data_IF_602238091298
#
_entry.id   IF_602238091298
#
_cell.length_a   1.000
_cell.length_b   1.000
_cell.length_c   1.000
_cell.angle_alpha   90.00
_cell.angle_beta   90.00
_cell.angle_gamma   90.00
#
_symmetry.space_group_name_H-M   'P 1'
#
loop_
_entity.id
_entity.type
_entity.pdbx_description
1 polymer ?
#
# COMPACT_ATOMS: atom_id res chain seq x y z
N UNK A 1 9.84 -14.68 -17.32
CA UNK A 1 10.60 -16.08 -16.83
C UNK A 1 11.99 -15.51 -16.75
N UNK A 2 12.56 -15.64 -15.39
CA UNK A 2 14.33 -15.88 -14.51
C UNK A 2 14.48 -17.12 -15.47
N UNK A 3 15.79 -17.39 -15.91
CA UNK A 3 16.21 -18.26 -16.24
C UNK A 3 17.62 -18.51 -15.66
N UNK A 4 17.78 -19.18 -14.39
CA UNK A 4 19.30 -19.34 -13.99
C UNK A 4 20.20 -20.50 -14.29
N UNK A 5 20.96 -20.50 -14.54
CA UNK A 5 22.04 -21.55 -15.28
C UNK A 5 22.51 -21.91 -13.82
N UNK A 6 22.99 -22.80 -13.26
CA UNK A 6 23.91 -23.13 -11.95
C UNK A 6 24.57 -24.18 -12.85
N UNK A 7 26.17 -23.92 -12.76
CA UNK A 7 26.87 -24.90 -12.91
C UNK A 7 27.74 -25.41 -11.63
N UNK A 8 27.58 -26.88 -10.95
CA UNK A 8 28.10 -27.21 -9.65
C UNK A 8 29.20 -26.32 -9.38
N UNK A 9 29.64 -26.17 -8.61
CA UNK A 9 30.98 -25.40 -7.77
C UNK A 9 31.91 -26.52 -7.74
N UNK A 10 31.66 -28.25 -7.97
CA UNK A 10 32.30 -29.28 -7.55
C UNK A 10 32.75 -30.08 -8.83
N UNK A 11 32.18 -29.29 -9.81
CA UNK A 11 33.35 -30.42 -10.86
C UNK A 11 34.41 -29.89 -11.16
N UNK A 12 35.31 -30.39 -10.69
CA UNK A 12 36.87 -30.62 -10.66
C UNK A 12 36.99 -31.60 -12.38
N UNK A 13 37.41 -30.91 -13.57
CA UNK A 13 37.62 -31.03 -14.30
C UNK A 13 37.32 -32.90 -14.85
N UNK A 14 36.62 -33.09 -16.07
CA UNK A 14 36.43 -34.36 -16.35
C UNK A 14 35.28 -35.16 -16.06
N UNK A 15 34.41 -34.55 -15.36
CA UNK A 15 33.18 -35.76 -14.88
C UNK A 15 31.87 -35.33 -15.00
N UNK A 16 31.75 -33.91 -15.43
CA UNK A 16 30.37 -33.15 -15.78
C UNK A 16 30.30 -33.90 -17.19
N UNK A 17 29.27 -34.50 -17.19
CA UNK A 17 28.95 -35.17 -18.51
C UNK A 17 27.17 -34.34 -18.20
N UNK A 18 26.40 -33.43 -17.92
CA UNK A 18 25.58 -32.32 -18.12
C UNK A 18 25.84 -31.37 -17.11
N UNK A 19 24.58 -30.45 -17.76
CA UNK A 19 24.38 -29.00 -16.95
C UNK A 19 23.27 -28.56 -16.63
N UNK A 20 23.16 -28.39 -15.30
CA UNK A 20 21.44 -28.35 -14.69
C UNK A 20 21.29 -26.83 -15.08
N UNK A 21 19.63 -26.73 -15.21
CA UNK A 21 19.11 -25.63 -15.73
C UNK A 21 18.09 -25.32 -14.85
N UNK A 22 18.25 -24.42 -13.97
CA UNK A 22 16.74 -24.52 -12.90
C UNK A 22 15.54 -22.94 -13.66
N UNK A 23 14.84 -23.15 -14.16
CA UNK A 23 13.94 -21.90 -13.94
C UNK A 23 12.67 -21.62 -13.41
N UNK A 24 12.57 -20.44 -13.26
CA UNK A 24 11.22 -19.80 -12.69
C UNK A 24 10.36 -19.14 -13.27
N UNK A 25 9.14 -19.30 -12.53
CA UNK A 25 8.17 -18.30 -13.52
C UNK A 25 6.67 -18.48 -13.28
N UNK A 26 5.66 -17.77 -14.05
CA UNK A 26 4.30 -17.90 -13.91
C UNK A 26 3.56 -19.26 -14.03
N UNK A 27 2.85 -20.26 -13.24
CA UNK A 27 2.39 -21.43 -13.07
C UNK A 27 2.17 -21.91 -14.12
N UNK A 28 1.28 -21.15 -15.57
CA UNK A 28 0.53 -21.51 -16.51
C UNK A 28 1.77 -21.59 -17.59
N UNK A 29 3.24 -20.49 -17.51
CA UNK A 29 3.81 -20.88 -18.71
C UNK A 29 4.99 -22.13 -18.17
N UNK A 30 5.05 -22.32 -16.93
CA UNK A 30 6.02 -23.00 -16.84
C UNK A 30 5.23 -24.55 -16.87
N UNK A 31 4.02 -24.85 -16.43
CA UNK A 31 3.24 -26.16 -16.37
C UNK A 31 3.23 -26.84 -18.41
N UNK A 32 2.65 -25.26 -19.53
CA UNK A 32 3.33 -25.72 -20.35
C UNK A 32 4.18 -25.95 -21.31
N UNK A 33 5.04 -25.70 -20.78
CA UNK A 33 6.36 -26.23 -21.01
C UNK A 33 7.36 -27.62 -20.33
N UNK A 34 6.56 -27.77 -19.11
CA UNK A 34 7.05 -29.02 -19.13
C UNK A 34 6.36 -30.38 -19.59
N UNK A 35 7.07 -31.53 -19.68
CA UNK A 35 6.86 -33.34 -19.90
C UNK A 35 6.70 -33.76 -18.51
N UNK A 36 7.09 -33.60 -17.51
CA UNK A 36 6.93 -34.18 -16.44
C UNK A 36 7.25 -33.49 -14.91
N UNK A 37 6.85 -34.30 -14.10
CA UNK A 37 6.49 -33.61 -12.45
C UNK A 37 7.07 -34.77 -11.64
N UNK A 38 7.92 -34.03 -10.62
CA UNK A 38 8.54 -34.68 -9.67
C UNK A 38 7.38 -35.44 -8.80
N UNK A 39 6.88 -36.23 -8.69
CA UNK A 39 5.83 -36.73 -7.64
C UNK A 39 6.56 -36.84 -5.77
N UNK A 40 5.63 -37.22 -4.81
CA UNK A 40 6.11 -37.82 -4.13
C UNK A 40 6.91 -39.38 -3.72
N UNK A 41 8.22 -38.83 -3.06
CA UNK A 41 9.11 -39.83 -3.29
C UNK A 41 10.07 -39.59 -4.52
N UNK A 42 10.13 -38.58 -4.91
CA UNK A 42 11.38 -38.45 -6.44
C UNK A 42 10.60 -39.24 -7.34
N UNK A 43 9.70 -39.79 -7.69
CA UNK A 43 9.10 -40.44 -9.11
C UNK A 43 8.97 -39.73 -10.19
N UNK A 44 9.22 -39.30 -11.50
CA UNK A 44 9.05 -38.93 -12.62
C UNK A 44 7.69 -39.63 -12.83
N UNK A 45 6.56 -38.45 -12.91
CA UNK A 45 5.35 -38.86 -13.80
C UNK A 45 5.20 -37.95 -14.89
N UNK A 46 3.98 -38.30 -15.38
CA UNK A 46 3.87 -37.69 -16.78
C UNK A 46 3.21 -36.47 -16.72
N UNK A 47 3.32 -35.14 -16.92
CA UNK A 47 2.94 -34.13 -16.95
C UNK A 47 1.22 -34.47 -17.50
N UNK A 48 1.29 -35.14 -18.59
CA UNK A 48 -0.23 -35.15 -19.17
C UNK A 48 -1.04 -35.36 -18.22
N UNK A 49 -0.90 -36.40 -17.43
CA UNK A 49 -1.70 -37.14 -16.47
C UNK A 49 -2.34 -36.27 -15.17
N UNK A 50 -1.29 -35.53 -14.90
CA UNK A 50 -0.75 -34.35 -14.03
C UNK A 50 -1.59 -32.86 -13.33
N UNK A 51 -1.80 -32.26 -14.55
CA UNK A 51 -1.80 -31.28 -15.40
C UNK A 51 -3.08 -30.65 -14.70
N UNK A 52 -4.36 -31.24 -15.05
CA UNK A 52 -5.24 -30.67 -14.05
C UNK A 52 -5.61 -30.46 -12.70
N UNK A 53 -4.69 -31.99 -12.07
CA UNK A 53 -4.46 -31.66 -10.61
C UNK A 53 -3.58 -30.29 -10.07
N UNK A 54 -2.74 -30.24 -10.70
CA UNK A 54 -1.51 -29.06 -10.50
C UNK A 54 -2.38 -27.75 -11.32
N UNK A 55 -2.78 -27.69 -11.80
CA UNK A 55 -3.94 -26.10 -12.14
C UNK A 55 -4.71 -25.90 -11.21
N UNK A 56 -5.17 -27.42 -10.73
CA UNK A 56 -6.37 -27.34 -9.32
C UNK A 56 -5.54 -26.79 -7.94
N UNK A 57 -4.36 -27.09 -7.91
CA UNK A 57 -3.57 -26.40 -6.55
C UNK A 57 -2.93 -25.14 -6.52
N UNK A 58 -2.61 -24.99 -8.37
CA UNK A 58 -2.44 -23.54 -8.35
C UNK A 58 -3.35 -22.68 -7.97
N UNK A 59 -4.72 -22.91 -8.51
CA UNK A 59 -6.07 -21.90 -8.68
C UNK A 59 -5.97 -21.77 -7.15
N UNK A 60 -6.20 -23.46 -5.86
CA UNK A 60 -6.44 -23.16 -4.73
C UNK A 60 -5.74 -22.23 -3.80
N UNK A 61 -3.95 -22.55 -4.19
CA UNK A 61 -2.89 -21.58 -3.53
C UNK A 61 -3.48 -20.07 -3.94
N UNK A 62 -3.89 -19.88 -5.20
CA UNK A 62 -4.13 -18.66 -5.67
C UNK A 62 -5.61 -17.63 -5.02
N UNK A 63 -6.74 -18.84 -4.73
CA UNK A 63 -8.01 -18.43 -4.26
C UNK A 63 -7.28 -18.33 -2.77
N UNK A 64 -6.37 -18.65 -2.03
CA UNK A 64 -5.70 -18.45 -0.04
C UNK A 64 -4.95 -17.63 -0.41
N UNK A 65 -4.81 -16.57 -1.64
CA UNK A 65 -4.21 -15.11 -1.76
C UNK A 65 -2.82 -15.54 -1.43
N UNK A 66 -2.39 -16.24 -2.32
CA UNK A 66 -0.73 -16.78 -2.62
C UNK A 66 -0.22 -16.24 -3.88
N UNK A 67 1.04 -15.80 -4.17
CA UNK A 67 1.32 -15.22 -4.91
C UNK A 67 2.07 -16.81 -5.51
N UNK A 68 1.33 -17.75 -6.55
CA UNK A 68 1.91 -18.56 -6.79
C UNK A 68 3.18 -18.69 -7.75
N UNK A 69 4.71 -19.59 -7.61
CA UNK A 69 5.64 -19.43 -8.86
C UNK A 69 5.71 -21.09 -8.61
N UNK A 70 6.20 -21.75 -10.06
CA UNK A 70 6.10 -22.61 -10.46
C UNK A 70 8.01 -22.72 -10.68
N UNK A 71 8.69 -23.95 -10.07
CA UNK A 71 10.51 -24.07 -10.49
C UNK A 71 10.38 -25.42 -11.06
N UNK A 72 10.86 -25.59 -12.54
CA UNK A 72 11.26 -26.49 -12.93
C UNK A 72 13.21 -26.46 -13.45
N UNK A 73 13.17 -27.57 -13.57
CA UNK A 73 14.18 -27.91 -14.20
C UNK A 73 14.54 -28.45 -15.40
N UNK A 74 15.69 -28.31 -16.30
CA UNK A 74 16.29 -29.26 -17.20
C UNK A 74 17.62 -29.85 -17.23
N UNK A 75 18.11 -31.00 -17.21
CA UNK A 75 19.17 -31.40 -17.58
C UNK A 75 19.64 -31.47 -19.22
N UNK A 76 21.07 -30.31 -19.24
CA UNK A 76 21.04 -30.87 -21.11
C UNK A 76 22.98 -31.36 -20.80
N UNK A 77 23.01 -31.88 -21.88
CA UNK A 77 24.10 -32.26 -22.18
C UNK A 77 25.27 -31.26 -22.51
N UNK A 78 26.77 -31.41 -22.08
CA UNK A 78 27.27 -30.66 -22.55
C UNK A 78 27.20 -29.71 -23.88
N UNK A 79 27.33 -30.64 -24.59
CA UNK A 79 27.23 -30.28 -26.23
C UNK A 79 26.42 -29.61 -26.71
N UNK A 80 24.90 -29.75 -26.01
CA UNK A 80 23.86 -28.67 -26.12
C UNK A 80 24.31 -27.38 -25.13
N UNK A 81 24.53 -27.15 -24.42
CA UNK A 81 25.08 -26.21 -23.34
C UNK A 81 26.16 -25.20 -24.40
N UNK A 82 26.91 -26.27 -24.95
CA UNK A 82 27.88 -24.98 -25.65
C UNK A 82 27.38 -24.39 -27.31
N UNK A 83 26.71 -25.46 -27.52
CA UNK A 83 26.45 -25.03 -28.62
C UNK A 83 25.09 -23.97 -28.70
N UNK A 84 24.60 -23.71 -27.04
CA UNK A 84 23.49 -22.75 -27.09
C UNK A 84 24.65 -21.25 -27.18
N UNK A 85 25.42 -21.83 -25.97
CA UNK A 85 26.48 -20.78 -25.18
C UNK A 85 26.88 -19.99 -26.58
N UNK A 86 27.12 -20.59 -27.38
CA UNK A 86 27.57 -19.77 -28.85
C UNK A 86 26.62 -19.51 -30.15
N UNK A 87 24.84 -19.50 -29.74
CA UNK A 87 24.10 -19.08 -30.37
C UNK A 87 23.70 -17.83 -29.29
N UNK A 88 23.48 -16.91 -30.38
CA UNK A 88 22.95 -15.61 -30.01
C UNK A 88 21.00 -15.45 -29.09
N UNK A 89 20.54 -16.73 -29.20
CA UNK A 89 19.14 -16.96 -28.98
C UNK A 89 19.13 -16.86 -27.32
N UNK A 90 17.84 -16.17 -26.86
CA UNK A 90 17.56 -15.88 -25.33
C UNK A 90 17.42 -16.93 -24.71
N UNK A 91 18.43 -16.84 -23.15
CA UNK A 91 17.97 -18.25 -22.38
C UNK A 91 16.06 -18.88 -22.08
N UNK A 92 15.37 -18.07 -22.61
CA UNK A 92 13.94 -18.31 -22.50
C UNK A 92 13.58 -19.42 -23.15
N UNK A 93 14.75 -19.53 -24.95
CA UNK A 93 14.27 -20.82 -25.32
C UNK A 93 14.54 -21.73 -25.20
N UNK A 94 15.56 -22.13 -24.66
CA UNK A 94 16.06 -23.40 -23.40
C UNK A 94 15.09 -23.79 -22.48
N UNK A 95 14.29 -22.97 -22.24
CA UNK A 95 12.91 -23.48 -21.15
C UNK A 95 11.54 -24.36 -21.53
N UNK A 96 12.40 -25.05 -22.64
CA UNK A 96 11.10 -26.58 -22.87
C UNK A 96 11.70 -27.71 -22.08
N UNK A 97 10.92 -28.92 -22.95
CA UNK A 97 11.39 -30.24 -21.82
C UNK A 97 11.43 -30.39 -20.43
N UNK A 98 10.77 -29.37 -19.81
CA UNK A 98 11.06 -29.21 -18.58
C UNK A 98 10.53 -30.30 -17.33
N UNK A 99 11.52 -30.44 -16.22
CA UNK A 99 10.81 -31.30 -15.09
C UNK A 99 10.20 -30.28 -14.05
N UNK A 100 8.98 -30.19 -13.91
CA UNK A 100 8.28 -29.56 -12.84
C UNK A 100 8.95 -30.12 -11.84
N UNK A 101 9.31 -29.26 -10.50
CA UNK A 101 9.92 -29.84 -8.77
C UNK A 101 8.81 -29.34 -7.83
N UNK A 102 8.57 -28.39 -8.12
CA UNK A 102 7.48 -27.51 -7.38
C UNK A 102 6.68 -26.38 -7.48
N UNK A 103 5.44 -26.66 -6.84
CA UNK A 103 4.57 -25.04 -7.00
C UNK A 103 4.63 -24.50 -6.00
N UNK A 104 4.81 -23.09 -5.59
CA UNK A 104 5.55 -22.53 -4.18
C UNK A 104 4.61 -21.08 -4.25
N UNK A 105 3.68 -21.36 -3.24
CA UNK A 105 2.76 -19.93 -2.72
C UNK A 105 3.60 -19.05 -2.01
N UNK A 106 3.97 -17.91 -2.25
CA UNK A 106 4.34 -17.07 -1.53
C UNK A 106 3.41 -15.82 -1.17
N UNK A 107 3.26 -16.23 0.30
CA UNK A 107 2.49 -14.75 1.17
C UNK A 107 3.52 -13.90 1.53
N UNK A 108 2.91 -12.67 1.83
CA UNK A 108 3.27 -11.58 2.97
C UNK A 108 2.05 -10.96 3.29
N UNK A 109 2.01 -11.26 4.64
CA UNK A 109 1.03 -11.25 5.20
C UNK A 109 0.77 -9.90 5.88
N UNK A 110 -0.32 -9.11 5.74
CA UNK A 110 -0.32 -7.90 6.28
C UNK A 110 0.38 -7.65 7.39
N UNK A 111 1.11 -6.44 7.91
CA UNK A 111 1.55 -6.14 9.36
C UNK A 111 0.48 -6.42 10.14
N UNK A 112 0.85 -6.94 11.50
CA UNK A 112 -0.23 -6.82 12.88
C UNK A 112 -1.19 -5.24 12.96
N UNK A 113 -0.25 -4.79 13.11
CA UNK A 113 -0.12 -3.30 13.62
C UNK A 113 -1.36 -2.58 12.55
N UNK A 114 -1.22 -3.12 11.40
CA UNK A 114 -1.66 -2.29 10.13
C UNK A 114 -3.45 -2.56 10.75
N UNK A 115 -3.63 -3.74 11.15
CA UNK A 115 -5.46 -4.09 10.77
C UNK A 115 -5.96 -3.44 11.99
N UNK A 116 -4.95 -3.55 13.70
CA UNK A 116 -5.41 -2.88 14.73
C UNK A 116 -5.47 -0.89 13.84
N UNK A 117 -4.82 -0.17 13.52
CA UNK A 117 -4.72 1.16 12.88
C UNK A 117 -5.80 1.27 12.01
N UNK A 118 -6.30 0.29 10.75
CA UNK A 118 -7.37 0.21 10.52
C UNK A 118 -8.44 0.19 10.86
N UNK A 119 -8.99 -0.54 12.02
CA UNK A 119 -9.75 -0.44 13.34
C UNK A 119 -10.04 0.74 13.79
N UNK A 120 -9.05 1.40 14.04
CA UNK A 120 -9.40 2.41 15.13
C UNK A 120 -9.25 3.77 13.86
N UNK A 121 -8.94 4.42 12.90
CA UNK A 121 -9.36 4.58 12.16
C UNK A 121 -10.71 5.15 11.71
N UNK A 122 -10.56 3.75 11.55
CA UNK A 122 -13.15 3.12 11.00
C UNK A 122 -13.56 3.88 12.48
N UNK A 123 -13.47 3.52 13.40
CA UNK A 123 -13.49 4.10 14.73
C UNK A 123 -13.95 5.94 14.87
N UNK A 124 -12.39 6.41 14.44
CA UNK A 124 -12.42 7.32 13.88
C UNK A 124 -12.72 8.26 13.33
N UNK A 125 -13.89 7.73 12.28
CA UNK A 125 -15.05 8.19 10.87
C UNK A 125 -13.93 8.24 9.83
N UNK A 126 -12.75 6.98 9.52
CA UNK A 126 -11.91 7.67 8.46
C UNK A 126 -12.01 6.19 8.00
N UNK A 127 -12.44 6.45 6.73
CA UNK A 127 -12.41 5.82 5.63
C UNK A 127 -11.02 5.47 5.15
N UNK A 128 -10.33 3.86 5.24
CA UNK A 128 -8.94 3.42 4.62
C UNK A 128 -9.52 2.79 3.42
N UNK A 129 -8.20 2.91 2.23
CA UNK A 129 -8.73 2.37 1.50
C UNK A 129 -7.03 2.25 0.76
N UNK A 130 -7.49 0.60 0.34
CA UNK A 130 -6.14 -0.12 0.19
C UNK A 130 -6.51 -0.24 -1.96
N UNK A 131 -4.72 0.14 -1.92
CA UNK A 131 -4.64 0.46 -3.49
C UNK A 131 -3.12 -0.08 -3.82
N UNK A 132 -3.52 -1.88 -4.73
CA UNK A 132 -2.34 -2.20 -5.46
C UNK A 132 -2.45 -2.56 -6.63
N UNK A 133 -1.05 -2.76 -6.97
CA UNK A 133 -1.14 -3.84 -8.24
C UNK A 133 -0.50 -5.16 -8.67
N UNK A 134 -1.64 -5.40 -7.38
CA UNK A 134 -1.76 -7.38 -7.28
C UNK A 134 -3.04 -7.56 -7.42
N UNK A 135 -2.89 -8.60 -8.31
CA UNK A 135 -4.27 -9.46 -8.69
C UNK A 135 -5.57 -9.45 -7.42
N UNK A 136 -6.81 -9.22 -8.13
CA UNK A 136 -8.04 -9.06 -7.78
C UNK A 136 -8.52 -10.19 -6.42
N UNK A 137 -8.07 -11.26 -6.56
CA UNK A 137 -8.40 -12.49 -5.44
C UNK A 137 -7.64 -11.84 -4.33
N UNK A 138 -6.02 -12.36 -4.75
CA UNK A 138 -5.19 -11.44 -3.54
C UNK A 138 -5.30 -10.25 -2.88
N UNK A 139 -5.46 -9.04 -3.61
CA UNK A 139 -6.04 -7.87 -3.05
C UNK A 139 -7.29 -8.40 -2.08
N UNK A 140 -8.44 -8.92 -2.45
CA UNK A 140 -9.71 -9.35 -1.91
C UNK A 140 -9.46 -9.87 -0.74
N UNK A 141 -8.81 -10.76 -0.62
CA UNK A 141 -8.34 -12.03 0.46
C UNK A 141 -7.34 -11.05 1.51
N UNK A 142 -6.48 -10.18 1.15
CA UNK A 142 -5.65 -9.41 2.01
C UNK A 142 -6.84 -8.16 2.56
N UNK A 143 -7.71 -7.53 1.61
CA UNK A 143 -8.44 -6.57 2.14
C UNK A 143 -9.40 -7.57 3.29
N UNK A 144 -10.10 -8.32 3.30
CA UNK A 144 -11.00 -9.38 4.15
C UNK A 144 -10.28 -9.51 5.78
N UNK A 145 -8.71 -10.16 5.49
CA UNK A 145 -7.49 -10.17 6.29
C UNK A 145 -7.82 -8.98 7.42
N UNK A 146 -7.35 -7.58 6.42
CA UNK A 146 -7.11 -6.11 7.64
C UNK A 146 -8.55 -5.55 8.19
N UNK A 147 -9.87 -6.23 7.12
CA UNK A 147 -10.72 -6.12 7.54
C UNK A 147 -11.94 -4.77 6.99
N UNK A 148 -10.74 -4.36 6.04
CA UNK A 148 -11.71 -3.37 5.29
C UNK A 148 -12.50 -3.77 4.08
N UNK A 149 -12.78 -5.31 3.93
CA UNK A 149 -14.11 -5.48 2.89
C UNK A 149 -14.83 -6.64 3.66
N UNK A 150 -15.80 -6.69 4.12
CA UNK A 150 -16.54 -7.55 4.70
C UNK A 150 -17.66 -8.60 3.53
N UNK A 151 -17.85 -9.60 3.68
CA UNK A 151 -18.62 -10.71 2.65
C UNK A 151 -18.21 -11.08 1.62
N UNK A 152 -18.60 -11.27 0.65
CA UNK A 152 -18.42 -11.72 -0.84
C UNK A 152 -18.38 -10.08 -1.52
N UNK A 153 -17.89 -9.38 -0.81
CA UNK A 153 -17.19 -7.92 -1.84
C UNK A 153 -15.81 -8.37 -2.52
N UNK A 154 -15.93 -8.02 -3.39
CA UNK A 154 -14.12 -8.30 -4.66
C UNK A 154 -13.85 -6.73 -4.79
N UNK A 155 -12.67 -6.54 -4.79
CA UNK A 155 -11.65 -5.66 -5.02
C UNK A 155 -12.28 -4.91 -6.91
N UNK A 156 -12.71 -4.04 -7.02
CA UNK A 156 -12.25 -2.84 -8.18
C UNK A 156 -11.36 -3.20 -9.18
N UNK A 157 -11.00 -3.54 -10.03
CA UNK A 157 -9.44 -3.78 -10.54
C UNK A 157 -9.50 -2.10 -11.52
N UNK A 158 -7.96 -2.39 -12.23
CA UNK A 158 -7.72 -0.70 -12.66
C UNK A 158 -8.67 -1.06 -13.89
N UNK A 159 -8.80 -2.28 -14.53
CA UNK A 159 -9.50 -2.12 -16.15
C UNK A 159 -11.02 -1.59 -15.73
N UNK A 160 -11.84 -2.06 -14.79
CA UNK A 160 -13.03 -1.44 -14.20
C UNK A 160 -13.03 0.00 -14.23
N UNK A 161 -12.08 0.59 -13.57
CA UNK A 161 -11.71 1.81 -13.47
C UNK A 161 -11.24 2.97 -14.79
N UNK A 162 -10.81 2.02 -15.57
CA UNK A 162 -10.92 2.88 -17.05
C UNK A 162 -12.28 2.90 -17.50
N UNK A 163 -13.32 1.66 -17.33
CA UNK A 163 -14.18 1.54 -18.44
C UNK A 163 -15.63 2.41 -17.86
N UNK A 164 -15.03 3.03 -16.56
CA UNK A 164 -16.20 4.20 -15.72
C UNK A 164 -16.18 5.40 -16.10
N UNK A 165 -17.33 5.44 -16.25
CA UNK A 165 -17.21 7.83 -16.53
C UNK A 165 -16.51 7.99 -14.88
N UNK A 166 -16.56 9.12 -14.84
CA UNK A 166 -15.92 9.94 -13.73
C UNK A 166 -17.10 10.43 -12.63
N UNK A 167 -18.10 10.17 -13.11
CA UNK A 167 -19.57 10.31 -12.59
C UNK A 167 -19.67 9.02 -11.80
N UNK A 168 -19.84 8.24 -12.39
CA UNK A 168 -19.95 6.48 -12.16
C UNK A 168 -19.25 6.42 -11.18
N UNK A 169 -17.70 6.75 -11.28
CA UNK A 169 -16.16 6.46 -10.08
C UNK A 169 -16.65 7.29 -8.99
N UNK A 170 -17.52 8.85 -8.98
CA UNK A 170 -17.53 9.06 -7.56
C UNK A 170 -18.72 8.23 -7.39
N UNK A 171 -19.94 8.39 -8.00
CA UNK A 171 -20.76 7.38 -7.13
C UNK A 171 -20.58 6.37 -6.17
N UNK A 172 -19.67 5.69 -6.85
CA UNK A 172 -18.87 4.30 -6.23
C UNK A 172 -17.68 4.12 -5.41
N UNK A 173 -17.31 4.97 -5.26
CA UNK A 173 -15.50 5.70 -4.81
C UNK A 173 -15.76 5.58 -3.39
N UNK A 174 -16.90 5.92 -2.64
CA UNK A 174 -17.45 5.71 -1.49
C UNK A 174 -17.41 4.11 -1.01
N UNK A 175 -18.04 3.26 -1.87
CA UNK A 175 -18.52 2.05 -1.10
C UNK A 175 -17.36 1.02 -1.64
N UNK A 176 -16.16 0.88 -2.40
CA UNK A 176 -15.39 0.61 -2.32
C UNK A 176 -14.09 0.98 -1.98
N UNK A 177 -13.94 -0.48 -1.49
CA UNK A 177 -12.43 -0.06 -0.26
C UNK A 177 -10.77 -0.84 -0.72
N UNK A 178 -11.37 -1.28 -1.44
CA UNK A 178 -9.56 -2.17 -2.25
C UNK A 178 -9.80 -1.71 -3.87
N UNK A 179 -8.50 -1.81 -4.25
CA UNK A 179 -8.39 -1.26 -5.54
C UNK A 179 -7.30 -2.40 -5.87
N UNK A 180 -7.59 -3.03 -7.04
CA UNK A 180 -6.76 -4.07 -7.48
C UNK A 180 -5.81 -3.80 -8.40
N UNK A 181 -4.73 -4.28 -9.42
CA UNK A 181 -4.21 -4.27 -10.79
C UNK A 181 -4.29 -2.80 -11.22
N UNK A 182 -3.82 -1.44 -10.30
CA UNK A 182 -3.62 -0.10 -10.55
C UNK A 182 -2.49 0.35 -11.07
N UNK A 183 -2.74 0.81 -11.76
CA UNK A 183 -1.45 1.98 -12.59
C UNK A 183 -1.78 3.53 -11.90
N UNK A 184 -0.42 4.16 -11.96
CA UNK A 184 0.14 5.37 -11.56
C UNK A 184 -1.37 6.64 -11.66
N UNK A 185 -2.15 6.51 -12.90
CA UNK A 185 -3.02 7.55 -13.33
C UNK A 185 -4.22 7.23 -12.58
N UNK A 186 -4.27 5.85 -12.69
CA UNK A 186 -5.43 5.27 -11.72
C UNK A 186 -5.77 5.82 -10.07
N UNK A 187 -4.31 6.10 -9.63
CA UNK A 187 -4.31 6.63 -8.27
C UNK A 187 -4.50 7.97 -7.97
N UNK A 188 -4.27 8.81 -8.89
CA UNK A 188 -4.50 10.12 -9.02
C UNK A 188 -6.08 10.12 -9.24
N UNK A 189 -6.44 9.31 -10.21
CA UNK A 189 -8.00 9.57 -10.36
C UNK A 189 -9.04 9.13 -9.37
N UNK A 190 -9.05 8.45 -8.89
CA UNK A 190 -8.96 7.72 -7.23
C UNK A 190 -9.03 8.79 -6.28
N UNK A 191 -8.00 9.89 -6.25
CA UNK A 191 -7.82 10.75 -4.92
C UNK A 191 -8.93 11.83 -5.54
N UNK A 192 -8.57 12.65 -7.12
CA UNK A 192 -9.39 13.30 -7.39
C UNK A 192 -11.11 12.86 -7.13
N UNK A 193 -11.35 11.94 -6.94
CA UNK A 193 -12.76 11.41 -6.99
C UNK A 193 -12.96 12.04 -6.08
N UNK A 194 -12.47 11.58 -4.75
CA UNK A 194 -12.76 11.67 -3.45
C UNK A 194 -12.39 12.79 -2.97
N UNK A 195 -11.92 14.13 -3.45
CA UNK A 195 -11.39 15.07 -3.51
C UNK A 195 -12.80 15.73 -3.71
N UNK A 196 -12.96 15.26 -4.87
CA UNK A 196 -14.91 15.72 -5.38
C UNK A 196 -16.05 15.52 -4.67
N UNK A 197 -16.00 14.60 -3.95
CA UNK A 197 -17.12 14.38 -2.95
C UNK A 197 -17.00 15.09 -1.55
N UNK A 198 -15.75 15.88 -1.53
CA UNK A 198 -15.48 17.12 -0.59
C UNK A 198 -14.66 16.34 0.57
N UNK A 199 -13.81 14.70 0.42
CA UNK A 199 -13.23 14.08 1.27
C UNK A 199 -11.56 14.98 1.19
N UNK A 200 -11.54 15.33 2.76
CA UNK A 200 -9.64 15.17 2.70
C UNK A 200 -8.97 13.95 2.19
N UNK A 201 -8.06 13.91 1.79
CA UNK A 201 -7.44 13.08 1.18
C UNK A 201 -5.97 12.39 1.85
N UNK A 202 -5.58 11.85 2.48
CA UNK A 202 -4.39 11.24 2.69
C UNK A 202 -3.80 10.29 1.80
N UNK A 203 -2.73 10.38 0.79
CA UNK A 203 -2.11 9.13 0.17
C UNK A 203 -0.90 8.75 0.57
N UNK A 204 -0.81 7.57 1.04
CA UNK A 204 0.34 6.97 1.40
C UNK A 204 1.51 6.12 0.01
N UNK A 205 2.76 5.99 -0.25
CA UNK A 205 3.36 5.89 -1.36
C UNK A 205 4.83 5.80 -1.23
N UNK A 206 5.13 4.60 -1.85
CA UNK A 206 6.58 4.39 -1.35
C UNK A 206 7.65 4.34 -2.83
N UNK A 207 7.14 4.01 -3.54
CA UNK A 207 7.62 4.43 -5.25
C UNK A 207 7.11 5.40 -5.81
N UNK A 208 8.46 5.90 -7.12
CA UNK A 208 8.35 6.65 -8.03
C UNK A 208 7.17 6.77 -8.87
N UNK A 209 6.22 6.23 -8.56
CA UNK A 209 5.21 6.03 -9.55
C UNK A 209 3.51 6.62 -8.63
N UNK A 210 4.17 6.32 -7.33
CA UNK A 210 3.11 7.15 -6.59
C UNK A 210 3.37 8.72 -5.94
N UNK A 211 4.34 8.94 -6.37
CA UNK A 211 4.69 10.60 -6.44
C UNK A 211 4.17 11.66 -6.77
N UNK A 212 3.15 11.12 -8.03
CA UNK A 212 1.53 12.32 -8.65
C UNK A 212 0.91 11.88 -7.84
N UNK A 213 0.41 11.14 -7.49
CA UNK A 213 -1.10 10.72 -6.49
C UNK A 213 -0.94 11.43 -5.29
N UNK A 214 0.76 11.78 -4.50
CA UNK A 214 0.92 11.58 -3.15
C UNK A 214 0.99 14.01 -3.07
N UNK A 215 1.74 13.84 -4.35
CA UNK A 215 1.06 15.13 -4.60
C UNK A 215 -0.20 15.66 -4.68
N UNK A 216 -0.91 15.42 -5.57
CA UNK A 216 -2.44 15.26 -6.02
C UNK A 216 -3.30 16.03 -4.44
N UNK A 217 -2.85 14.39 -3.26
CA UNK A 217 -3.83 14.59 -2.30
C UNK A 217 -3.52 16.02 -1.08
N UNK A 218 -4.48 15.89 -0.58
CA UNK A 218 -4.43 16.91 0.47
C UNK A 218 -2.98 16.89 1.53
N UNK A 219 -2.97 15.36 1.98
CA UNK A 219 -2.20 14.72 2.39
C UNK A 219 -1.23 14.07 1.79
N UNK A 220 0.26 14.26 1.26
CA UNK A 220 0.66 13.04 0.73
C UNK A 220 1.98 12.68 1.41
N UNK A 221 2.10 11.33 1.84
CA UNK A 221 3.23 10.59 3.20
C UNK A 221 3.63 9.63 2.32
N UNK A 222 5.04 9.79 2.77
CA UNK A 222 5.95 8.98 2.00
C UNK A 222 6.59 7.85 3.14
N UNK A 223 7.16 6.59 2.75
CA UNK A 223 8.05 5.53 3.60
C UNK A 223 9.28 6.52 3.40
N UNK A 224 9.75 6.61 4.49
CA UNK A 224 11.34 7.01 5.20
C UNK A 224 12.21 6.26 5.11
N UNK A 225 11.86 5.45 5.29
CA UNK A 225 12.74 3.70 4.97
C UNK A 225 12.98 3.16 3.64
N UNK A 226 11.79 2.65 3.25
CA UNK A 226 11.69 1.92 1.51
C UNK A 226 11.19 2.93 0.47
N UNK A 227 10.76 4.18 1.42
CA UNK A 227 10.57 5.57 0.53
C UNK A 227 11.66 5.96 -1.13
N UNK A 228 11.55 5.99 -2.08
CA UNK A 228 12.03 7.07 -3.05
C UNK A 228 12.33 8.65 -2.19
N UNK A 229 13.61 8.66 -2.94
CA UNK A 229 14.07 10.31 -2.79
C UNK A 229 12.70 11.29 -3.86
N UNK A 230 12.27 10.68 -4.73
CA UNK A 230 11.15 10.90 -5.27
C UNK A 230 9.94 11.32 -4.67
N UNK A 231 9.68 10.27 -3.97
CA UNK A 231 8.44 9.89 -3.70
C UNK A 231 8.32 11.22 -2.49
N UNK A 232 9.75 11.43 -1.29
CA UNK A 232 9.73 11.70 -0.43
C UNK A 232 9.97 13.67 -0.74
N UNK A 233 9.85 13.71 -1.52
CA UNK A 233 9.72 15.60 -2.16
C UNK A 233 8.70 15.54 -2.74
N UNK A 234 7.89 14.59 -2.96
CA UNK A 234 6.15 14.77 -3.13
C UNK A 234 5.34 14.74 -2.36
N UNK A 235 5.87 14.15 -0.81
CA UNK A 235 5.28 14.26 0.36
C UNK A 235 4.95 15.50 1.10
N UNK A 236 4.16 15.78 1.78
CA UNK A 236 4.22 16.73 2.74
C UNK A 236 4.76 16.00 4.05
N UNK A 237 4.56 14.75 4.23
CA UNK A 237 4.71 13.64 5.71
C UNK A 237 5.59 13.06 5.12
N UNK A 238 6.81 12.63 6.18
CA UNK A 238 7.70 11.47 5.80
C UNK A 238 7.59 10.67 7.03
N UNK A 239 7.37 8.86 6.97
CA UNK A 239 7.53 8.58 8.32
C UNK A 239 8.57 7.69 8.36
N UNK A 240 9.28 7.52 9.89
CA UNK A 240 10.59 7.31 9.80
C UNK A 240 10.82 5.64 10.59
N UNK A 241 9.33 5.27 10.93
CA UNK A 241 9.05 3.81 10.61
C UNK A 241 8.78 3.08 9.69
N UNK A 242 8.22 3.52 8.79
CA UNK A 242 7.11 2.86 7.43
C UNK A 242 6.16 2.42 8.04
N UNK A 243 5.56 2.49 9.22
CA UNK A 243 4.54 2.30 9.87
C UNK A 243 3.04 3.10 9.43
N UNK A 244 1.98 2.27 9.37
CA UNK A 244 0.49 2.85 8.76
C UNK A 244 -0.09 3.49 10.19
N UNK A 245 0.24 2.40 11.47
CA UNK A 245 -0.21 3.06 12.35
C UNK A 245 -0.05 4.21 13.29
N UNK A 246 1.14 4.94 12.77
CA UNK A 246 1.91 5.90 13.03
C UNK A 246 0.96 7.29 12.41
N UNK A 247 0.47 7.02 11.13
CA UNK A 247 -0.43 7.91 10.44
C UNK A 247 -1.32 8.32 11.28
N UNK A 248 -2.10 6.87 11.73
CA UNK A 248 -3.68 7.24 12.48
C UNK A 248 -3.38 7.65 14.22
N UNK A 249 -2.02 7.57 14.57
CA UNK A 249 -1.71 8.19 15.94
C UNK A 249 -1.46 9.45 15.63
N UNK A 250 -0.41 10.07 13.89
CA UNK A 250 -0.72 11.66 14.23
C UNK A 250 -2.04 12.20 13.93
N UNK A 251 -2.82 11.84 12.83
CA UNK A 251 -4.55 12.00 12.96
C UNK A 251 -4.96 12.31 14.49
N UNK A 252 -4.85 11.70 15.11
CA UNK A 252 -5.31 11.55 16.76
C UNK A 252 -4.53 13.06 17.29
N UNK A 253 -3.35 13.21 17.35
CA UNK A 253 -2.87 13.75 17.57
C UNK A 253 -2.91 15.45 17.36
N UNK A 254 -3.25 15.04 16.10
CA UNK A 254 -3.57 16.79 15.26
C UNK A 254 -5.03 17.06 15.31
N UNK A 255 -6.39 16.19 15.37
CA UNK A 255 -7.19 16.58 16.16
C UNK A 255 -6.97 16.94 17.47
N UNK A 256 -6.22 16.71 18.51
CA UNK A 256 -6.69 17.00 19.80
C UNK A 256 -5.63 18.83 19.99
N UNK A 257 -4.77 18.63 19.39
CA UNK A 257 -3.80 19.82 18.76
C UNK A 257 -5.03 21.29 18.52
N UNK A 258 -5.98 20.48 17.21
CA UNK A 258 -6.87 21.11 16.87
C UNK A 258 -7.86 21.74 17.87
N UNK A 259 -8.61 20.73 18.67
CA UNK A 259 -9.34 21.21 20.16
C UNK A 259 -8.78 21.60 21.04
N UNK A 260 -7.29 22.41 20.86
CA UNK A 260 -6.78 22.67 21.77
C UNK A 260 -6.50 24.54 21.70
N UNK A 261 -6.31 24.23 20.19
CA UNK A 261 -6.27 25.64 19.54
C UNK A 261 -7.65 26.52 19.50
N UNK A 262 -8.79 25.45 18.84
CA UNK A 262 -10.03 26.02 19.08
C UNK A 262 -10.58 26.60 20.67
N UNK A 263 -9.77 25.79 22.00
CA UNK A 263 -10.33 26.18 23.01
C UNK A 263 -9.97 27.40 23.42
N UNK A 264 -8.45 27.45 23.12
CA UNK A 264 -7.77 28.83 23.38
C UNK A 264 -8.06 30.09 22.84
N UNK A 265 -8.62 29.80 21.06
CA UNK A 265 -9.29 31.08 20.52
C UNK A 265 -10.71 31.38 21.29
N UNK A 266 -11.42 30.11 21.52
CA UNK A 266 -12.79 31.09 22.21
C UNK A 266 -11.84 31.48 23.91
N UNK A 267 -11.22 30.86 24.46
CA UNK A 267 -11.21 31.72 25.77
C UNK A 267 -10.78 33.29 25.05
N UNK A 268 -10.15 33.16 24.17
CA UNK A 268 -9.33 35.08 23.82
C UNK A 268 -9.74 35.59 23.47
N UNK A 269 -11.10 35.30 22.56
CA UNK A 269 -12.44 36.21 22.27
C UNK A 269 -13.22 36.34 23.18
N UNK A 270 -13.40 35.26 23.90
CA UNK A 270 -14.70 35.45 25.68
C UNK A 270 -14.05 36.52 26.16
N UNK A 271 -12.79 36.61 26.68
CA UNK A 271 -11.99 37.74 27.15
C UNK A 271 -11.92 38.88 26.82
N UNK A 272 -11.82 39.14 25.62
CA UNK A 272 -11.73 40.17 25.14
C UNK A 272 -12.77 41.06 24.63
N UNK A 273 -13.74 39.85 24.60
CA UNK A 273 -15.57 40.94 24.15
C UNK A 273 -15.83 40.94 25.77
N UNK A 274 -15.66 40.27 26.68
CA UNK A 274 -15.22 40.64 27.98
C UNK A 274 -15.17 41.79 28.52
N UNK A 275 -14.14 42.08 27.90
CA UNK A 275 -13.27 43.29 28.60
C UNK A 275 -13.80 44.60 27.55
N UNK A 276 -14.13 44.09 26.47
CA UNK A 276 -15.02 45.54 25.49
C UNK A 276 -16.62 45.35 25.92
N UNK A 277 -17.31 44.53 26.40
CA UNK A 277 -18.31 44.90 26.74
C UNK A 277 -18.32 45.93 28.78
N UNK A 278 -17.19 45.21 29.53
CA UNK A 278 -16.93 45.88 30.42
C UNK A 278 -16.76 47.59 30.14
N UNK A 279 -15.77 47.69 29.42
CA UNK A 279 -15.57 49.31 28.91
C UNK A 279 -16.98 49.91 28.69
N UNK A 280 -17.63 49.60 27.97
CA UNK A 280 -18.53 50.17 27.34
C UNK A 280 -20.04 50.11 28.59
N UNK A 281 -20.22 49.32 29.18
CA UNK A 281 -20.64 49.17 30.64
C UNK A 281 -20.74 50.46 31.48
N UNK A 282 -19.40 50.74 31.72
CA UNK A 282 -18.69 51.32 32.95
C UNK A 282 -18.65 53.10 32.02
N UNK A 283 -18.62 53.11 30.93
CA UNK A 283 -18.90 54.69 30.12
C UNK A 283 -20.21 55.04 29.77
N UNK A 284 -21.14 54.19 30.24
CA UNK A 284 -22.67 54.55 29.80
C UNK A 284 -23.28 54.69 31.11
N UNK A 285 -22.76 54.16 32.01
CA UNK A 285 -23.01 54.31 33.67
C UNK A 285 -22.37 55.00 34.24
N UNK A 286 -21.39 55.93 34.50
CA UNK A 286 -20.26 56.22 34.98
C UNK A 286 -19.88 56.12 36.38
N UNK A 287 -20.15 54.74 36.42
CA UNK A 287 -19.26 53.69 37.06
C UNK A 287 -17.35 53.91 37.29
N UNK A 288 -16.68 53.82 37.88
CA UNK A 288 -15.76 54.12 38.40
C UNK A 288 -15.12 55.67 37.28
N UNK A 289 -15.76 56.44 37.04
CA UNK A 289 -15.22 57.50 36.25
C UNK A 289 -15.20 57.44 34.90
N UNK A 290 -15.57 56.26 34.32
CA UNK A 290 -15.98 55.40 33.03
C UNK A 290 -14.88 54.64 32.82
N UNK A 291 -14.13 54.45 33.16
CA UNK A 291 -12.43 53.58 33.61
C UNK A 291 -12.25 52.30 34.20
N UNK A 292 -12.69 51.40 34.44
CA UNK A 292 -12.89 50.24 35.17
C UNK A 292 -11.69 49.61 35.32
N UNK A 293 -10.24 50.02 34.66
CA UNK A 293 -9.01 49.52 34.99
C UNK A 293 -8.00 50.49 33.88
N UNK A 294 -6.81 50.73 35.14
CA UNK A 294 -5.90 51.70 34.76
C UNK A 294 -5.44 51.05 33.52
N UNK A 295 -4.66 51.53 32.71
CA UNK A 295 -4.64 51.03 31.25
C UNK A 295 -3.07 49.75 31.46
N UNK A 296 -2.33 49.85 32.83
CA UNK A 296 -1.12 48.92 33.11
C UNK A 296 -1.73 47.59 33.88
N UNK A 297 -3.21 47.80 34.11
CA UNK A 297 -3.79 46.75 34.87
C UNK A 297 -4.74 45.33 33.42
N UNK A 298 -4.79 46.56 32.42
CA UNK A 298 -5.24 45.94 31.59
C UNK A 298 -4.01 45.20 30.46
N UNK A 299 -3.19 45.59 30.53
CA UNK A 299 -1.24 45.46 30.38
C UNK A 299 -0.76 44.10 31.07
N UNK A 300 -1.29 43.85 32.27
CA UNK A 300 -0.60 43.05 33.46
C UNK A 300 -2.07 41.87 32.85
N UNK A 301 -3.07 41.85 33.06
CA UNK A 301 -4.21 41.41 32.51
C UNK A 301 -3.89 40.49 31.47
N UNK A 302 -3.80 40.81 30.15
CA UNK A 302 -3.29 40.08 28.78
C UNK A 302 -2.25 39.26 28.82
N UNK A 303 -1.09 40.11 30.04
CA UNK A 303 0.14 39.50 29.59
C UNK A 303 -0.37 37.57 30.54
N UNK A 304 -0.82 37.66 31.84
CA UNK A 304 -1.22 36.94 32.35
C UNK A 304 -1.94 36.02 31.90
N UNK A 305 -2.85 36.10 31.54
CA UNK A 305 -3.88 35.12 30.73
C UNK A 305 -3.66 34.71 29.50
N UNK A 306 -2.70 35.34 28.81
CA UNK A 306 -2.62 34.91 27.23
C UNK A 306 -0.99 34.52 26.98
N UNK A 307 -0.24 34.73 28.34
CA UNK A 307 1.06 33.74 28.30
C UNK A 307 0.94 32.50 28.89
N UNK A 308 0.45 31.97 30.23
CA UNK A 308 0.91 30.75 30.76
C UNK A 308 -0.30 29.78 30.29
N UNK A 309 -1.70 29.86 29.41
CA UNK A 309 -1.99 29.02 28.78
C UNK A 309 -1.70 28.87 27.23
N UNK A 310 -1.19 29.61 27.05
CA UNK A 310 -0.80 29.26 25.03
C UNK A 310 0.55 28.33 25.21
#
# INVERSE_FOLDING_TARGET
>A
SEVHGYVPSHCYYERCRSVRMFVKGAPDVILDRSTTVIGNGGTALTMQENQTQLLAHNNRLADEGMRVIAIAQRDLTIEAWNEFESSELPPVDLANDLVLLALVGIVDPPRPEAKLAIAEAKQAGIAVKMITGDHASTASSIGRELGLIEGNSVAMTGTEIDTVSDQELDARIESVSVFARVAPEHKIRLVAALQRKGHIVAMTGDGVNDAPALKKSDIGVAMGITGTEVTKEAATMVLTDDNFATIVGAVKQGRAIYDNIVKFVRFQLSTTLGFAILFLATSITGIAGGKPFAAIAVLWVNMIMDGPPA
#
